data_IF_332383345792
#
_entry.id   IF_332383345792
#
_cell.length_a   1.000
_cell.length_b   1.000
_cell.length_c   1.000
_cell.angle_alpha   90.00
_cell.angle_beta   90.00
_cell.angle_gamma   90.00
#
_symmetry.space_group_name_H-M   'P 1'
#
loop_
_entity.id
_entity.type
_entity.pdbx_description
1 polymer ?
#
# COMPACT_ATOMS: atom_id res chain seq x y z
N UNK A 1 -24.38 -48.70 -49.93
CA UNK A 1 -25.55 -49.72 -49.65
C UNK A 1 -25.68 -49.72 -51.37
N UNK A 2 -26.50 -51.36 -51.43
CA UNK A 2 -26.62 -51.80 -53.16
C UNK A 2 -28.19 -51.92 -52.82
N UNK A 3 -28.64 -51.26 -53.85
CA UNK A 3 -30.30 -51.17 -53.90
C UNK A 3 -30.40 -52.49 -55.41
N UNK A 4 -31.04 -53.34 -55.29
CA UNK A 4 -31.50 -54.45 -56.77
C UNK A 4 -32.73 -54.45 -56.73
N UNK A 5 -33.08 -54.38 -58.11
CA UNK A 5 -34.63 -54.06 -58.73
C UNK A 5 -34.44 -55.62 -59.59
N UNK A 6 -35.88 -56.32 -59.28
CA UNK A 6 -35.78 -58.18 -60.48
C UNK A 6 -37.22 -57.68 -61.08
N UNK A 7 -36.94 -57.89 -62.43
CA UNK A 7 -38.33 -57.87 -63.39
C UNK A 7 -37.94 -58.54 -64.93
N UNK A 8 -38.64 -59.45 -65.16
CA UNK A 8 -38.48 -60.06 -66.05
C UNK A 8 -37.11 -60.92 -66.61
N UNK A 9 -37.08 -61.22 -65.53
CA UNK A 9 -35.79 -62.54 -65.17
C UNK A 9 -34.30 -61.68 -65.60
N UNK A 10 -34.42 -59.96 -65.58
CA UNK A 10 -33.04 -59.53 -65.31
C UNK A 10 -33.43 -58.79 -63.74
N UNK A 11 -32.26 -58.39 -63.40
CA UNK A 11 -31.40 -57.70 -61.97
C UNK A 11 -30.82 -56.67 -62.50
N UNK A 12 -30.90 -55.30 -62.13
CA UNK A 12 -30.06 -54.20 -62.06
C UNK A 12 -30.12 -53.56 -60.41
N UNK A 13 -28.57 -53.34 -60.03
CA UNK A 13 -28.23 -52.81 -59.05
C UNK A 13 -27.71 -51.60 -59.30
N UNK A 14 -28.26 -50.70 -57.97
CA UNK A 14 -27.96 -49.72 -58.35
C UNK A 14 -26.65 -49.16 -56.82
N UNK A 15 -25.49 -48.52 -56.87
CA UNK A 15 -24.73 -48.21 -55.68
C UNK A 15 -24.85 -47.43 -55.08
N UNK A 16 -25.80 -46.83 -53.84
CA UNK A 16 -25.78 -45.46 -53.11
C UNK A 16 -24.41 -45.50 -51.99
N UNK A 17 -24.09 -43.97 -52.35
CA UNK A 17 -22.90 -44.08 -50.94
C UNK A 17 -23.84 -43.64 -49.69
N UNK A 18 -23.77 -44.63 -48.26
CA UNK A 18 -23.90 -43.74 -47.02
C UNK A 18 -22.75 -43.11 -46.74
N UNK A 19 -22.82 -41.57 -46.18
CA UNK A 19 -21.71 -41.26 -45.46
C UNK A 19 -22.44 -41.18 -43.74
N UNK A 20 -21.75 -41.75 -42.85
CA UNK A 20 -21.87 -41.56 -42.19
C UNK A 20 -21.13 -40.59 -41.42
N UNK A 21 -21.87 -39.56 -40.86
CA UNK A 21 -20.78 -38.36 -40.06
C UNK A 21 -21.22 -38.34 -38.77
N UNK A 22 -20.19 -38.69 -37.77
CA UNK A 22 -20.45 -38.72 -36.27
C UNK A 22 -20.53 -37.15 -35.99
N UNK A 23 -21.66 -37.29 -34.69
CA UNK A 23 -21.90 -36.77 -34.21
C UNK A 23 -20.39 -36.12 -33.44
N UNK A 24 -20.43 -35.13 -33.29
CA UNK A 24 -18.95 -34.44 -32.13
C UNK A 24 -19.45 -32.86 -32.39
N UNK A 25 -18.10 -32.17 -31.11
CA UNK A 25 -17.53 -30.92 -30.93
C UNK A 25 -16.55 -30.78 -31.18
N UNK A 26 -16.02 -29.38 -31.62
CA UNK A 26 -14.70 -29.22 -31.80
C UNK A 26 -14.32 -28.13 -30.38
N UNK A 27 -13.63 -27.39 -30.09
CA UNK A 27 -13.14 -26.45 -29.09
C UNK A 27 -12.33 -25.75 -29.68
N UNK A 28 -12.05 -24.47 -29.24
CA UNK A 28 -11.27 -23.41 -29.78
C UNK A 28 -10.77 -22.07 -29.26
N UNK A 29 -9.52 -21.60 -29.12
CA UNK A 29 -9.44 -20.55 -28.48
C UNK A 29 -9.13 -19.57 -29.46
N UNK A 30 -9.31 -17.82 -29.18
CA UNK A 30 -9.40 -16.88 -29.59
C UNK A 30 -7.68 -16.12 -29.76
N UNK A 31 -7.07 -17.05 -28.79
CA UNK A 31 -5.72 -16.80 -28.60
C UNK A 31 -4.74 -17.83 -28.37
N UNK A 32 -3.59 -18.41 -29.24
CA UNK A 32 -2.22 -19.00 -28.66
C UNK A 32 -1.81 -19.02 -27.18
N UNK A 33 -1.67 -17.67 -27.14
CA UNK A 33 -0.49 -16.91 -26.22
C UNK A 33 -1.32 -15.92 -25.94
N UNK A 34 -1.64 -15.39 -24.59
CA UNK A 34 -1.51 -13.96 -23.84
C UNK A 34 -0.44 -13.76 -22.76
N UNK A 35 0.02 -12.33 -22.88
CA UNK A 35 0.59 -11.92 -22.16
C UNK A 35 0.00 -10.60 -20.91
N UNK A 36 0.13 -10.76 -19.84
CA UNK A 36 -0.27 -10.01 -18.80
C UNK A 36 0.51 -10.02 -17.39
N UNK A 37 0.28 -8.77 -17.17
CA UNK A 37 1.40 -8.40 -16.09
C UNK A 37 0.66 -8.66 -14.51
N UNK A 38 1.44 -9.17 -13.48
CA UNK A 38 1.21 -9.22 -12.16
C UNK A 38 0.05 -8.30 -11.95
N UNK A 39 -1.05 -8.89 -10.53
CA UNK A 39 -2.40 -7.81 -10.42
C UNK A 39 -3.06 -7.71 -11.35
N UNK A 40 -2.87 -7.45 -13.00
CA UNK A 40 -4.02 -7.41 -13.79
C UNK A 40 -4.95 -8.48 -14.83
N UNK A 41 -5.95 -8.08 -15.23
CA UNK A 41 -6.45 -9.15 -15.43
C UNK A 41 -6.65 -9.65 -16.58
N UNK A 42 -7.00 -10.45 -17.49
CA UNK A 42 -7.44 -10.80 -18.58
C UNK A 42 -8.12 -11.49 -19.59
N UNK A 43 -8.46 -11.75 -20.69
CA UNK A 43 -9.79 -12.46 -21.13
C UNK A 43 -9.42 -13.28 -22.68
N UNK A 44 -10.23 -14.38 -22.64
CA UNK A 44 -9.98 -15.24 -23.57
C UNK A 44 -11.48 -15.50 -24.27
N UNK A 45 -11.38 -15.95 -25.69
CA UNK A 45 -12.88 -16.34 -26.31
C UNK A 45 -12.42 -17.52 -26.38
N UNK A 46 -13.65 -18.63 -25.86
CA UNK A 46 -13.44 -19.96 -26.44
C UNK A 46 -14.74 -19.95 -27.28
N UNK A 47 -14.48 -20.62 -27.93
CA UNK A 47 -15.59 -21.07 -29.01
C UNK A 47 -15.94 -22.48 -28.97
N UNK A 48 -17.37 -23.39 -28.85
CA UNK A 48 -17.61 -24.68 -29.03
C UNK A 48 -18.35 -24.58 -30.39
N UNK A 49 -18.11 -25.20 -31.13
CA UNK A 49 -18.60 -25.51 -32.41
C UNK A 49 -19.33 -26.87 -32.81
N UNK A 50 -20.74 -26.83 -32.57
CA UNK A 50 -21.10 -28.31 -33.11
C UNK A 50 -20.24 -28.89 -34.60
N UNK A 51 -20.57 -30.15 -34.53
CA UNK A 51 -20.14 -30.83 -35.81
C UNK A 51 -21.03 -32.11 -36.14
N UNK A 52 -21.52 -32.05 -36.86
CA UNK A 52 -22.79 -32.63 -37.73
C UNK A 52 -24.30 -32.59 -37.20
N UNK A 53 -25.12 -33.13 -36.25
CA UNK A 53 -25.87 -33.24 -36.09
C UNK A 53 -25.72 -32.91 -33.79
N UNK A 54 -24.88 -32.98 -34.06
CA UNK A 54 -24.45 -32.86 -32.72
C UNK A 54 -25.52 -31.65 -31.86
N UNK A 55 -25.81 -32.27 -30.66
CA UNK A 55 -27.46 -31.36 -30.26
C UNK A 55 -26.86 -31.89 -28.89
N UNK A 56 -25.98 -32.55 -27.68
CA UNK A 56 -25.67 -32.63 -26.34
C UNK A 56 -25.24 -31.36 -25.91
N UNK A 57 -25.22 -30.88 -24.71
CA UNK A 57 -24.53 -30.04 -23.84
C UNK A 57 -23.30 -30.36 -23.82
N UNK A 58 -22.41 -29.74 -24.19
CA UNK A 58 -20.86 -29.80 -23.56
C UNK A 58 -19.77 -28.75 -22.38
N UNK A 59 -19.65 -29.16 -21.29
CA UNK A 59 -19.31 -28.63 -20.40
C UNK A 59 -17.98 -28.14 -20.25
N UNK A 60 -17.60 -26.85 -20.04
CA UNK A 60 -16.51 -26.29 -20.18
C UNK A 60 -15.47 -26.11 -18.60
N UNK A 61 -14.26 -26.73 -18.95
CA UNK A 61 -13.28 -26.71 -17.17
C UNK A 61 -11.77 -26.25 -17.47
N UNK A 62 -11.33 -25.59 -17.12
CA UNK A 62 -10.10 -25.06 -16.74
C UNK A 62 -9.25 -25.97 -15.87
N UNK A 63 -7.83 -26.26 -16.17
CA UNK A 63 -7.09 -26.80 -15.43
C UNK A 63 -5.73 -25.59 -15.56
N UNK A 64 -5.87 -24.83 -14.25
CA UNK A 64 -4.44 -23.35 -14.16
C UNK A 64 -3.52 -24.62 -13.89
N UNK A 65 -2.15 -24.32 -13.50
CA UNK A 65 -0.35 -24.92 -13.17
C UNK A 65 -0.41 -24.21 -12.05
N UNK A 66 -1.36 -23.43 -11.77
CA UNK A 66 -0.85 -22.08 -10.67
C UNK A 66 -2.00 -22.27 -9.48
N UNK A 67 -2.01 -22.39 -8.47
CA UNK A 67 -3.16 -22.24 -7.62
C UNK A 67 -4.06 -20.84 -7.45
N UNK A 68 -2.84 -20.23 -7.89
CA UNK A 68 -3.30 -18.60 -7.14
C UNK A 68 -4.00 -17.66 -8.60
N UNK A 69 -4.03 -18.24 -9.97
CA UNK A 69 -4.83 -17.72 -10.59
C UNK A 69 -6.49 -18.00 -10.55
N UNK A 70 -7.03 -17.33 -10.54
CA UNK A 70 -8.70 -17.58 -10.50
C UNK A 70 -9.05 -17.07 -11.96
N UNK A 71 -9.70 -18.11 -12.78
CA UNK A 71 -10.20 -18.34 -14.08
C UNK A 71 -11.49 -18.78 -13.75
N UNK A 72 -12.23 -18.16 -14.93
CA UNK A 72 -14.08 -17.78 -14.18
C UNK A 72 -14.45 -17.88 -15.78
N UNK A 73 -15.34 -19.14 -16.58
CA UNK A 73 -16.20 -18.68 -17.38
C UNK A 73 -17.53 -17.98 -17.40
N UNK A 74 -17.33 -17.40 -18.70
CA UNK A 74 -19.23 -16.61 -18.36
C UNK A 74 -20.27 -17.12 -18.75
N UNK A 75 -20.00 -18.57 -20.02
CA UNK A 75 -20.76 -20.04 -19.63
C UNK A 75 -19.93 -20.87 -19.83
N UNK A 76 -19.94 -21.43 -18.53
CA UNK A 76 -20.02 -23.10 -18.67
C UNK A 76 -20.08 -24.29 -19.10
N UNK A 77 -21.06 -24.31 -19.51
CA UNK A 77 -21.83 -25.11 -20.01
C UNK A 77 -23.17 -24.33 -21.07
N UNK A 78 -23.47 -25.25 -22.29
CA UNK A 78 -23.79 -24.74 -23.29
C UNK A 78 -24.26 -25.97 -24.17
N UNK A 79 -25.30 -25.88 -25.09
CA UNK A 79 -25.20 -27.03 -26.12
C UNK A 79 -24.90 -26.39 -27.59
N UNK A 80 -24.10 -26.88 -28.01
CA UNK A 80 -23.26 -26.47 -29.34
C UNK A 80 -24.14 -25.78 -30.69
N UNK A 81 -23.73 -24.80 -31.11
CA UNK A 81 -22.62 -24.10 -31.20
C UNK A 81 -23.00 -22.66 -29.89
N UNK A 82 -21.70 -22.50 -29.48
CA UNK A 82 -22.10 -21.39 -28.57
C UNK A 82 -20.59 -20.82 -28.16
N UNK A 83 -20.22 -19.48 -27.38
CA UNK A 83 -18.93 -19.23 -27.38
C UNK A 83 -18.75 -18.93 -25.75
N UNK A 84 -18.20 -18.60 -25.13
CA UNK A 84 -17.66 -18.06 -23.58
C UNK A 84 -15.98 -17.37 -23.28
N UNK A 85 -16.16 -16.47 -22.62
CA UNK A 85 -15.43 -15.85 -22.54
C UNK A 85 -14.32 -16.10 -21.07
N UNK A 86 -13.25 -16.90 -20.75
CA UNK A 86 -12.77 -17.67 -19.80
C UNK A 86 -12.40 -16.03 -19.67
N UNK A 87 -12.15 -15.41 -17.85
CA UNK A 87 -11.74 -14.06 -17.69
C UNK A 87 -10.73 -15.00 -16.75
N UNK A 88 -9.52 -14.17 -16.49
CA UNK A 88 -7.80 -14.80 -15.50
C UNK A 88 -7.91 -13.43 -14.66
N UNK A 89 -7.75 -13.76 -13.80
CA UNK A 89 -7.47 -12.85 -12.37
C UNK A 89 -6.05 -13.36 -12.08
N UNK A 90 -4.94 -12.42 -12.39
CA UNK A 90 -3.53 -12.58 -12.13
C UNK A 90 -3.10 -12.07 -10.77
N UNK A 91 -2.96 -12.60 -9.28
CA UNK A 91 -2.52 -11.83 -8.38
C UNK A 91 -1.10 -11.48 -8.66
N UNK A 92 -0.63 -10.60 -7.35
CA UNK A 92 0.58 -9.60 -7.46
C UNK A 92 1.24 -11.22 -6.92
N UNK A 93 1.22 -12.14 -6.21
CA UNK A 93 1.58 -13.44 -6.13
C UNK A 93 2.22 -14.39 -7.06
N UNK A 94 1.69 -14.06 -8.17
CA UNK A 94 1.85 -15.32 -9.42
C UNK A 94 3.69 -14.88 -10.15
N UNK A 95 4.17 -15.57 -9.42
CA UNK A 95 5.42 -15.76 -10.10
C UNK A 95 6.08 -15.49 -11.87
N UNK A 96 6.39 -14.73 -11.82
CA UNK A 96 6.58 -14.73 -13.58
C UNK A 96 7.34 -15.53 -14.29
N UNK A 97 6.80 -15.89 -15.49
CA UNK A 97 6.97 -17.12 -16.37
C UNK A 97 5.61 -17.25 -17.14
N UNK A 98 5.93 -18.58 -17.99
CA UNK A 98 4.90 -19.11 -18.51
C UNK A 98 4.30 -20.16 -18.27
N UNK A 99 3.06 -19.93 -18.11
CA UNK A 99 2.04 -21.28 -17.88
C UNK A 99 0.99 -22.09 -18.81
N UNK A 100 0.77 -23.08 -19.18
CA UNK A 100 -0.14 -23.87 -20.17
C UNK A 100 -1.16 -24.06 -19.36
N UNK A 101 -2.52 -23.01 -19.72
CA UNK A 101 -4.01 -23.34 -19.51
C UNK A 101 -3.97 -24.38 -20.71
N UNK A 102 -5.35 -25.39 -19.80
CA UNK A 102 -5.56 -26.55 -20.52
C UNK A 102 -6.83 -26.53 -20.63
N UNK A 103 -8.11 -25.86 -21.38
CA UNK A 103 -9.52 -25.66 -21.41
C UNK A 103 -9.69 -26.93 -22.11
N UNK A 104 -11.01 -28.21 -21.31
CA UNK A 104 -11.41 -29.12 -21.61
C UNK A 104 -12.94 -28.50 -22.09
N UNK A 105 -13.23 -29.57 -22.89
CA UNK A 105 -14.66 -29.54 -23.45
C UNK A 105 -15.31 -30.49 -22.78
N UNK A 106 -16.43 -31.25 -22.27
CA UNK A 106 -17.02 -32.41 -21.81
C UNK A 106 -18.39 -32.51 -22.49
N UNK A 107 -18.60 -34.06 -22.63
CA UNK A 107 -20.28 -34.22 -23.10
C UNK A 107 -20.22 -36.01 -23.22
N UNK A 108 -20.77 -35.99 -21.98
CA UNK A 108 -20.48 -37.72 -21.90
C UNK A 108 -19.30 -38.27 -21.89
N UNK A 109 -18.77 -39.15 -22.80
CA UNK A 109 -17.53 -39.56 -23.30
C UNK A 109 -16.79 -38.91 -24.37
N UNK A 110 -17.09 -37.66 -24.83
CA UNK A 110 -16.66 -36.63 -25.96
C UNK A 110 -15.68 -36.08 -25.07
N UNK A 111 -14.71 -35.75 -24.96
CA UNK A 111 -13.58 -34.96 -24.14
C UNK A 111 -12.70 -34.65 -25.32
N UNK A 112 -12.89 -32.65 -25.42
CA UNK A 112 -11.74 -32.30 -26.59
C UNK A 112 -11.14 -31.01 -25.88
N UNK A 113 -10.35 -30.15 -25.86
CA UNK A 113 -9.62 -30.01 -25.24
C UNK A 113 -8.03 -28.71 -26.35
N UNK A 114 -7.97 -27.13 -26.27
CA UNK A 114 -7.17 -26.46 -26.10
C UNK A 114 -6.72 -25.98 -25.27
N UNK A 115 -5.03 -25.49 -25.87
CA UNK A 115 -4.31 -24.89 -24.43
C UNK A 115 -4.04 -23.61 -25.21
N UNK A 116 -3.61 -22.88 -24.35
CA UNK A 116 -3.06 -21.59 -24.26
C UNK A 116 -1.99 -21.64 -23.40
N UNK A 117 -1.04 -20.44 -24.52
CA UNK A 117 0.09 -20.30 -23.21
C UNK A 117 -0.48 -18.90 -22.62
N UNK A 118 0.08 -18.85 -21.21
CA UNK A 118 -0.05 -17.46 -20.32
C UNK A 118 1.38 -16.92 -20.10
N UNK A 119 1.45 -16.55 -20.33
CA UNK A 119 3.12 -15.15 -20.48
C UNK A 119 2.65 -14.25 -19.26
N UNK A 120 3.01 -14.51 -17.66
CA UNK A 120 3.14 -13.52 -16.95
C UNK A 120 4.40 -12.60 -16.84
N UNK A 121 4.02 -11.49 -16.75
CA UNK A 121 5.12 -10.38 -16.71
C UNK A 121 5.50 -9.72 -15.14
N UNK A 122 6.78 -10.02 -14.46
CA UNK A 122 6.41 -8.48 -13.17
C UNK A 122 5.74 -7.42 -13.77
N UNK A 123 4.81 -6.79 -12.78
CA UNK A 123 4.58 -5.50 -12.72
C UNK A 123 5.54 -4.21 -12.55
N UNK A 124 6.12 -3.21 -13.18
CA UNK A 124 7.12 -2.46 -12.02
C UNK A 124 5.94 -1.81 -11.36
N UNK A 125 6.50 -1.61 -10.02
CA UNK A 125 5.80 -0.50 -8.81
C UNK A 125 7.08 0.55 -9.11
N UNK A 126 6.69 1.57 -8.56
CA UNK A 126 7.63 2.84 -8.07
C UNK A 126 7.04 3.46 -6.88
N UNK A 127 7.32 3.34 -5.53
CA UNK A 127 7.01 3.57 -4.25
C UNK A 127 7.69 4.49 -3.80
N UNK A 128 6.69 6.26 -3.56
CA UNK A 128 7.70 7.70 -3.15
C UNK A 128 7.26 7.49 -1.98
N UNK A 129 7.82 8.53 -1.14
CA UNK A 129 7.53 9.24 0.32
C UNK A 129 8.06 10.68 0.84
N UNK A 130 7.64 11.62 1.19
CA UNK A 130 8.16 12.54 1.62
C UNK A 130 7.97 12.82 3.15
N UNK A 131 8.63 12.91 4.03
CA UNK A 131 8.32 13.58 5.39
C UNK A 131 8.19 15.33 5.89
N UNK A 132 7.42 15.53 6.27
CA UNK A 132 6.96 17.46 6.81
C UNK A 132 6.91 16.96 8.55
N UNK A 133 7.77 17.61 8.93
CA UNK A 133 7.21 17.80 10.25
C UNK A 133 6.82 19.53 10.65
N UNK A 134 5.98 19.22 11.31
CA UNK A 134 5.28 20.67 12.02
C UNK A 134 5.28 21.02 13.57
N UNK A 135 6.61 20.92 14.34
CA UNK A 135 6.58 21.34 15.53
C UNK A 135 6.94 19.67 16.16
N UNK A 136 6.46 19.31 16.99
CA UNK A 136 6.29 17.88 17.15
C UNK A 136 5.72 16.99 16.52
N UNK A 137 4.49 17.33 15.80
CA UNK A 137 4.02 16.35 14.71
C UNK A 137 4.83 15.94 13.36
N UNK A 138 4.51 14.69 13.17
CA UNK A 138 5.29 14.35 11.76
C UNK A 138 4.42 14.03 10.97
N UNK A 139 4.28 14.08 9.65
CA UNK A 139 3.52 13.30 8.52
C UNK A 139 3.71 13.22 7.08
N UNK A 140 3.83 12.06 7.10
CA UNK A 140 4.25 11.42 5.90
C UNK A 140 3.42 10.83 4.97
N UNK A 141 3.87 11.72 3.61
CA UNK A 141 2.71 11.43 1.83
C UNK A 141 3.54 10.39 1.31
N UNK A 142 2.97 10.04 0.18
CA UNK A 142 3.61 8.95 -0.54
C UNK A 142 2.83 8.46 -1.59
N UNK A 143 3.45 8.07 -2.40
CA UNK A 143 2.78 7.88 -3.88
C UNK A 143 2.93 5.93 -3.99
N UNK A 144 2.04 5.34 -3.98
CA UNK A 144 2.09 3.92 -5.39
C UNK A 144 2.12 4.41 -6.72
N UNK A 145 2.82 4.04 -7.59
CA UNK A 145 2.30 3.84 -8.98
C UNK A 145 2.98 2.45 -9.59
N UNK A 146 2.33 2.19 -10.05
CA UNK A 146 0.56 2.36 -10.71
C UNK A 146 -0.08 2.43 -9.13
N UNK A 147 -1.59 2.89 -9.24
CA UNK A 147 -2.14 2.97 -8.10
C UNK A 147 -2.83 1.55 -8.11
N UNK A 148 -3.07 0.76 -7.28
CA UNK A 148 -4.01 -0.22 -6.79
C UNK A 148 -4.79 -0.36 -5.98
N UNK A 149 -6.02 -0.82 -5.52
CA UNK A 149 -7.29 -1.24 -5.10
C UNK A 149 -7.58 -2.15 -4.69
N UNK A 150 -7.85 -3.06 -3.34
CA UNK A 150 -7.19 -2.56 -1.89
C UNK A 150 -5.62 -2.83 -2.14
N UNK A 151 -4.92 -2.04 -1.28
CA UNK A 151 -4.16 -1.96 -1.17
C UNK A 151 -3.25 -1.06 0.19
N UNK A 152 -2.65 -1.94 1.14
CA UNK A 152 -1.53 -1.13 2.43
C UNK A 152 -0.35 -0.58 2.08
N UNK A 153 0.33 0.14 2.54
CA UNK A 153 1.48 0.12 2.35
C UNK A 153 2.27 0.01 4.00
N UNK A 154 3.09 -0.13 4.89
CA UNK A 154 4.06 -0.81 5.82
C UNK A 154 4.26 0.59 5.75
N UNK A 155 4.64 1.66 7.15
CA UNK A 155 5.58 2.78 6.93
C UNK A 155 6.20 2.17 8.01
N UNK A 156 7.65 2.10 8.22
CA UNK A 156 9.00 1.73 9.26
C UNK A 156 9.67 3.03 9.41
N UNK A 157 9.11 3.59 10.09
CA UNK A 157 10.00 4.68 11.19
C UNK A 157 10.84 4.03 12.60
N UNK A 158 12.23 4.73 12.44
CA UNK A 158 13.10 4.44 13.28
C UNK A 158 13.79 5.74 13.59
N UNK A 159 13.82 5.86 14.66
CA UNK A 159 14.37 7.06 16.03
C UNK A 159 16.26 6.73 15.99
N UNK A 160 17.21 7.77 15.59
CA UNK A 160 18.45 7.79 16.01
C UNK A 160 18.79 8.08 17.49
N UNK A 161 19.51 7.54 18.42
CA UNK A 161 19.37 8.42 19.51
C UNK A 161 21.22 8.92 19.61
N UNK A 162 21.49 9.97 19.86
CA UNK A 162 23.21 9.88 20.02
C UNK A 162 24.06 9.14 20.81
N UNK A 163 23.90 8.50 21.65
CA UNK A 163 24.92 7.61 22.52
C UNK A 163 24.89 6.27 22.72
N UNK A 164 24.08 5.58 21.02
CA UNK A 164 24.19 4.46 20.91
C UNK A 164 23.63 3.25 20.97
N UNK A 165 21.90 3.60 21.84
CA UNK A 165 20.93 3.25 22.07
C UNK A 165 20.23 2.84 20.88
N UNK A 166 19.03 1.36 21.46
CA UNK A 166 18.44 1.41 20.14
C UNK A 166 17.33 2.48 20.38
N UNK A 167 17.27 3.11 19.30
CA UNK A 167 16.17 4.05 19.33
C UNK A 167 14.73 3.61 18.80
N UNK A 168 13.49 4.39 19.14
CA UNK A 168 12.02 4.49 19.46
C UNK A 168 11.85 3.41 17.87
N UNK A 169 11.12 2.32 16.97
CA UNK A 169 10.71 1.94 15.99
C UNK A 169 9.31 1.63 16.16
N UNK A 170 8.72 2.44 14.66
CA UNK A 170 7.15 2.51 15.00
C UNK A 170 6.68 2.01 13.43
N UNK A 171 5.28 1.54 13.65
CA UNK A 171 5.26 0.63 12.23
C UNK A 171 3.96 0.72 12.47
N UNK A 172 3.22 1.49 10.67
CA UNK A 172 1.96 1.64 10.90
C UNK A 172 1.51 1.44 9.47
N UNK A 173 0.26 0.72 9.25
CA UNK A 173 -0.37 0.33 8.01
C UNK A 173 -1.13 1.71 7.65
N UNK A 174 -1.08 1.79 6.49
CA UNK A 174 -1.80 3.04 5.71
C UNK A 174 -2.93 2.71 4.75
N UNK A 175 -3.79 3.02 4.64
CA UNK A 175 -4.56 2.65 2.91
C UNK A 175 -4.07 3.36 1.84
N UNK A 176 -3.73 2.95 0.69
CA UNK A 176 -3.55 3.34 -0.48
C UNK A 176 -5.45 3.65 -1.04
N UNK A 177 -5.05 5.19 -1.78
CA UNK A 177 -6.54 5.91 -2.05
C UNK A 177 -6.49 5.73 -3.68
N UNK A 178 -7.13 5.76 -4.60
CA UNK A 178 -7.68 5.72 -5.59
C UNK A 178 -6.59 6.22 -6.34
N UNK A 179 -5.95 7.45 -6.56
CA UNK A 179 -4.99 7.97 -7.27
C UNK A 179 -3.59 7.35 -6.80
N UNK A 180 -3.43 6.09 -5.95
CA UNK A 180 -1.97 6.18 -5.33
C UNK A 180 -1.54 6.50 -4.55
N UNK A 181 -2.20 7.86 -3.73
CA UNK A 181 -2.16 8.65 -2.57
C UNK A 181 -1.97 7.53 -0.83
N UNK A 182 -0.86 8.02 -0.44
CA UNK A 182 -1.44 7.38 1.01
C UNK A 182 -0.49 8.40 2.17
N UNK A 183 -1.12 8.33 3.12
CA UNK A 183 -0.46 9.02 4.01
C UNK A 183 -0.80 8.86 5.73
N UNK A 184 0.35 8.84 6.67
CA UNK A 184 0.42 8.64 7.83
C UNK A 184 0.81 10.13 8.81
N UNK A 185 0.37 9.89 10.20
CA UNK A 185 0.36 11.29 11.04
C UNK A 185 0.51 10.83 12.25
N UNK A 186 1.36 11.24 12.81
CA UNK A 186 1.90 10.58 14.19
C UNK A 186 2.53 11.88 14.93
N UNK A 187 2.54 11.72 16.53
CA UNK A 187 3.40 12.48 17.05
C UNK A 187 4.30 11.41 17.91
N UNK A 188 5.81 11.42 17.68
CA UNK A 188 6.95 10.55 18.19
C UNK A 188 7.13 11.17 19.87
N UNK A 189 7.57 10.30 20.60
CA UNK A 189 8.03 10.15 22.07
C UNK A 189 9.13 10.82 22.10
N UNK A 190 10.16 10.78 20.94
CA UNK A 190 11.41 11.02 20.99
C UNK A 190 11.71 11.76 19.82
N UNK A 191 12.46 13.06 20.32
CA UNK A 191 13.08 14.40 19.36
C UNK A 191 14.27 14.06 19.39
N UNK A 192 15.00 14.71 18.08
CA UNK A 192 15.95 14.08 17.30
C UNK A 192 16.19 13.62 15.58
N UNK A 193 16.96 12.88 15.68
CA UNK A 193 16.84 12.51 14.02
C UNK A 193 16.04 11.12 14.13
N UNK A 194 15.16 11.38 12.75
CA UNK A 194 14.49 10.05 12.76
C UNK A 194 14.61 9.86 11.22
N UNK A 195 14.18 8.44 10.59
CA UNK A 195 14.04 7.76 9.19
C UNK A 195 12.90 7.04 8.88
N UNK A 196 12.36 7.05 7.77
CA UNK A 196 11.11 6.45 7.41
C UNK A 196 11.56 5.46 5.98
N UNK A 197 11.20 4.45 6.24
CA UNK A 197 11.02 3.90 4.96
C UNK A 197 9.75 2.68 4.34
N UNK A 198 9.28 3.20 3.40
CA UNK A 198 7.66 2.61 2.93
C UNK A 198 7.74 1.36 2.48
N UNK A 199 7.41 0.12 2.60
CA UNK A 199 7.23 -1.19 1.90
C UNK A 199 5.92 -1.67 1.52
N UNK A 200 5.66 -2.14 0.01
CA UNK A 200 4.78 -1.93 -0.57
C UNK A 200 4.76 -4.07 -0.21
N UNK A 201 3.86 -4.73 0.06
CA UNK A 201 3.46 -6.22 0.28
C UNK A 201 2.74 -6.84 -0.56
N UNK A 202 3.12 -8.05 -1.28
CA UNK A 202 1.52 -8.92 -1.76
C UNK A 202 0.72 -9.49 -0.60
N UNK A 203 -0.25 -9.79 -1.29
CA UNK A 203 -1.29 -10.69 0.30
C UNK A 203 -0.58 -12.08 0.66
N UNK A 204 0.50 -12.47 0.31
CA UNK A 204 1.51 -13.16 0.69
C UNK A 204 2.50 -12.56 1.58
N UNK A 205 2.62 -11.48 1.86
CA UNK A 205 3.65 -10.68 2.49
C UNK A 205 5.34 -10.77 2.10
N UNK A 206 5.15 -10.51 0.58
CA UNK A 206 6.13 -10.43 -0.22
C UNK A 206 6.91 -8.85 -0.44
N UNK A 207 8.12 -8.70 -0.12
CA UNK A 207 8.23 -7.49 -0.98
C UNK A 207 7.96 -7.08 -2.26
N UNK A 208 6.92 -5.85 -2.61
CA UNK A 208 6.60 -5.66 -4.10
C UNK A 208 7.62 -4.50 -4.34
N UNK A 209 7.51 -3.50 -3.66
CA UNK A 209 7.94 -2.06 -3.95
C UNK A 209 8.48 -2.14 -2.37
N UNK A 210 9.29 -1.11 -2.04
CA UNK A 210 10.34 -0.35 -1.02
C UNK A 210 10.52 1.08 -1.69
N UNK A 211 10.26 1.82 -0.46
CA UNK A 211 10.73 3.50 -1.27
C UNK A 211 11.93 3.42 -0.78
N UNK A 212 13.22 4.60 -1.31
CA UNK A 212 14.15 5.20 -0.42
C UNK A 212 13.94 5.16 0.60
N UNK A 213 15.09 5.61 1.91
CA UNK A 213 14.98 5.59 3.45
C UNK A 213 14.98 7.40 3.12
N UNK A 214 14.39 7.95 3.37
CA UNK A 214 14.21 9.64 3.77
C UNK A 214 14.65 10.13 4.75
N UNK A 215 15.25 10.61 5.44
CA UNK A 215 15.78 11.05 7.15
C UNK A 215 15.06 12.91 7.07
N UNK A 216 14.36 12.62 8.17
CA UNK A 216 14.13 13.88 9.00
C UNK A 216 14.33 14.31 10.41
N UNK A 217 14.64 15.37 10.95
CA UNK A 217 14.99 15.98 12.00
C UNK A 217 13.31 16.25 13.16
N UNK A 218 13.43 16.19 13.91
CA UNK A 218 12.42 16.79 15.24
C UNK A 218 12.86 17.75 15.71
N UNK A 219 13.25 19.11 15.91
CA UNK A 219 13.60 19.82 16.70
C UNK A 219 13.76 19.99 17.95
N UNK A 220 14.86 19.94 18.77
CA UNK A 220 14.35 19.92 20.41
C UNK A 220 14.05 21.57 20.52
N UNK A 221 13.29 22.32 20.25
CA UNK A 221 13.08 23.13 21.18
C UNK A 221 12.45 23.49 22.43
N UNK A 222 12.58 24.52 23.11
CA UNK A 222 11.97 24.51 24.11
C UNK A 222 9.83 24.34 24.55
N UNK A 223 9.73 24.54 23.22
CA UNK A 223 8.07 24.18 22.81
C UNK A 223 7.83 22.71 22.74
N UNK A 224 8.64 22.78 21.64
CA UNK A 224 8.51 20.49 20.94
C UNK A 224 8.80 20.40 22.32
N UNK A 225 9.83 20.13 23.02
CA UNK A 225 9.69 19.52 24.32
C UNK A 225 8.64 19.25 25.38
N UNK A 226 7.83 20.78 26.04
CA UNK A 226 7.07 20.79 26.75
C UNK A 226 5.91 20.05 26.00
N UNK A 227 5.51 19.75 24.85
CA UNK A 227 4.31 19.67 24.19
C UNK A 227 4.77 17.94 24.70
N UNK A 228 5.85 17.46 24.14
CA UNK A 228 6.28 16.16 24.54
C UNK A 228 6.03 15.78 25.94
N UNK A 229 6.65 16.53 27.25
CA UNK A 229 6.24 16.37 28.50
C UNK A 229 4.78 16.35 29.06
N UNK A 230 4.16 17.50 28.45
CA UNK A 230 2.61 17.47 28.81
C UNK A 230 1.81 16.50 28.05
N UNK A 231 2.13 15.79 27.56
CA UNK A 231 1.32 14.74 27.11
C UNK A 231 2.03 13.19 27.33
N UNK A 232 3.16 13.00 27.18
CA UNK A 232 3.50 11.62 28.16
C UNK A 232 3.68 11.56 29.53
N UNK A 233 3.52 13.00 30.44
CA UNK A 233 3.63 12.87 31.67
C UNK A 233 2.65 13.62 32.36
N UNK A 234 1.02 13.33 31.94
CA UNK A 234 -0.23 14.64 32.71
C UNK A 234 -0.08 14.89 34.12
N UNK A 235 0.19 14.20 34.98
CA UNK A 235 0.44 14.39 36.31
C UNK A 235 1.78 15.89 36.35
N UNK A 236 2.42 16.54 35.36
CA UNK A 236 2.81 17.26 35.83
C UNK A 236 2.76 18.66 35.15
N UNK A 237 0.94 18.65 34.47
CA UNK A 237 0.01 19.78 34.71
C UNK A 237 -0.43 19.95 35.63
N UNK A 238 -0.08 19.75 36.75
CA UNK A 238 -0.50 20.05 38.17
C UNK A 238 0.40 21.68 38.88
N UNK A 239 1.82 21.78 37.94
CA UNK A 239 2.23 22.70 38.73
C UNK A 239 1.89 24.16 38.65
N UNK A 240 1.29 24.36 38.08
CA UNK A 240 0.36 26.23 37.73
C UNK A 240 -1.13 26.24 39.21
N UNK A 241 -1.09 24.63 39.53
CA UNK A 241 -2.17 24.62 40.54
C UNK A 241 -0.82 25.16 41.98
N UNK A 242 -0.03 24.30 41.90
CA UNK A 242 1.52 24.58 43.00
C UNK A 242 1.90 25.94 42.83
N UNK A 243 1.99 26.38 41.95
CA UNK A 243 2.40 27.79 41.84
C UNK A 243 1.05 29.17 42.19
N UNK A 244 0.06 28.76 41.99
CA UNK A 244 -1.10 29.53 42.66
C UNK A 244 -1.13 29.28 44.29
N UNK A 245 -0.72 27.98 44.53
CA UNK A 245 -0.93 27.54 46.38
C UNK A 245 0.11 28.15 47.24
N UNK A 246 1.20 28.91 46.23
CA UNK A 246 2.49 29.16 46.73
C UNK A 246 2.44 30.68 46.70
N UNK A 247 1.41 31.45 46.05
CA UNK A 247 0.78 33.15 46.34
C UNK A 247 0.03 32.70 47.46
N UNK A 248 -0.62 31.70 47.04
CA UNK A 248 -1.79 32.34 48.28
C UNK A 248 -1.18 32.01 49.73
N UNK A 249 0.14 31.28 49.73
CA UNK A 249 0.74 31.26 50.73
C UNK A 249 1.43 32.28 51.42
N UNK A 250 2.14 33.06 50.74
CA UNK A 250 2.53 34.80 50.73
C UNK A 250 1.75 35.77 51.41
N UNK A 251 0.64 35.40 50.86
CA UNK A 251 -1.05 36.33 51.13
C UNK A 251 -1.05 36.66 52.50
N UNK A 252 -1.06 35.65 53.16
CA UNK A 252 -1.58 35.79 54.42
C UNK A 252 -0.62 36.32 55.64
N UNK A 253 0.50 36.55 55.35
CA UNK A 253 1.32 37.91 55.72
C UNK A 253 1.94 38.51 55.60
N UNK A 254 1.21 39.92 56.00
CA UNK A 254 1.52 41.23 56.37
C UNK A 254 0.44 42.26 56.32
N UNK A 255 -0.04 42.48 57.50
CA UNK A 255 -1.42 43.52 57.56
C UNK A 255 -0.16 44.41 58.13
N UNK A 256 -0.09 45.95 58.19
CA UNK A 256 0.12 47.02 59.01
C UNK A 256 1.82 47.29 59.12
N UNK A 257 2.01 47.93 58.72
CA UNK A 257 2.33 49.73 59.22
C UNK A 257 3.18 49.94 57.84
N UNK A 258 2.47 51.35 57.48
CA UNK A 258 2.96 52.57 57.37
C UNK A 258 4.27 52.64 56.06
N UNK A 259 3.63 53.66 54.73
CA UNK A 259 4.29 54.54 54.52
C UNK A 259 5.78 54.80 54.53
N UNK A 260 6.22 54.89 53.13
CA UNK A 260 8.02 55.09 51.89
C UNK A 260 7.37 55.67 50.53
N UNK A 261 8.22 56.69 50.92
CA UNK A 261 8.07 57.90 49.20
C UNK A 261 8.57 57.18 48.10
N UNK A 262 7.61 57.40 46.90
CA UNK A 262 8.73 56.78 45.58
C UNK A 262 9.89 57.07 45.52
N UNK A 263 10.71 56.25 45.40
CA UNK A 263 12.21 56.18 45.24
C UNK A 263 12.61 55.77 43.67
N UNK A 264 13.56 56.62 43.04
CA UNK A 264 13.50 56.32 41.49
C UNK A 264 13.97 55.82 40.66
N UNK A 265 13.37 55.19 39.65
CA UNK A 265 13.94 54.58 38.41
C UNK A 265 15.36 55.05 38.29
N UNK A 266 15.89 53.52 38.79
CA UNK A 266 17.25 53.18 38.13
C UNK A 266 16.90 53.29 36.78
N UNK A 267 17.97 54.01 36.46
CA UNK A 267 18.29 54.12 35.05
C UNK A 267 19.45 52.58 34.74
N UNK A 268 18.53 51.96 33.85
CA UNK A 268 19.44 50.49 33.58
C UNK A 268 20.60 51.15 32.67
N UNK A 269 22.00 49.90 32.88
CA UNK A 269 23.22 50.78 32.38
C UNK A 269 23.44 48.89 31.59
N UNK A 270 23.86 49.25 30.46
CA UNK A 270 24.17 48.31 29.36
C UNK A 270 26.04 48.33 28.99
N UNK A 271 26.09 46.82 28.63
CA UNK A 271 27.53 46.50 28.63
C UNK A 271 27.77 47.60 26.78
N UNK A 272 28.73 48.38 26.63
CA UNK A 272 29.24 49.06 25.45
C UNK A 272 29.53 47.68 24.64
N UNK A 273 29.97 46.54 24.52
CA UNK A 273 30.16 45.69 23.94
C UNK A 273 29.34 44.92 23.22
N UNK A 274 28.37 44.02 24.29
CA UNK A 274 27.28 42.94 23.96
C UNK A 274 26.01 43.36 24.00
N UNK A 275 25.90 44.54 25.22
CA UNK A 275 24.25 45.10 24.91
C UNK A 275 23.51 44.67 26.04
N UNK A 276 24.80 43.64 26.88
CA UNK A 276 23.70 42.77 27.61
C UNK A 276 23.40 44.10 29.10
N UNK A 277 22.22 43.98 29.77
CA UNK A 277 22.25 44.38 31.23
C UNK A 277 22.93 44.98 32.34
N UNK A 278 23.93 45.43 33.11
CA UNK A 278 24.85 45.32 34.02
C UNK A 278 24.24 46.04 35.07
N UNK A 279 24.41 45.22 36.54
CA UNK A 279 24.57 46.26 37.57
C UNK A 279 25.45 47.07 37.89
N UNK A 280 25.15 48.10 38.53
CA UNK A 280 25.91 49.33 38.59
C UNK A 280 27.50 48.61 39.89
N UNK A 281 27.19 47.80 40.15
CA UNK A 281 28.67 47.05 40.91
C UNK A 281 29.72 46.19 40.39
N UNK A 282 28.76 46.04 39.03
CA UNK A 282 29.86 44.86 38.15
C UNK A 282 30.97 45.55 37.17
N UNK A 283 31.67 45.47 37.96
CA UNK A 283 33.60 45.53 37.16
C UNK A 283 34.27 44.92 35.77
N UNK A 284 33.13 43.85 35.87
CA UNK A 284 33.18 43.03 34.29
C UNK A 284 31.63 42.57 34.06
N UNK A 285 31.59 42.44 33.10
CA UNK A 285 30.33 41.88 32.05
C UNK A 285 30.29 40.26 32.15
N UNK A 286 29.52 39.67 32.99
CA UNK A 286 29.42 38.33 33.41
C UNK A 286 29.21 37.53 31.90
N UNK A 287 28.40 37.85 30.98
CA UNK A 287 28.77 37.55 29.57
C UNK A 287 29.12 37.65 28.50
N UNK A 288 30.20 38.58 28.55
CA UNK A 288 31.45 38.86 27.70
C UNK A 288 33.03 38.93 28.13
N UNK A 289 33.11 38.94 29.66
CA UNK A 289 34.17 39.23 30.36
C UNK A 289 34.87 40.45 30.22
N UNK A 290 34.33 41.32 29.47
CA UNK A 290 35.11 42.76 29.17
C UNK A 290 34.65 43.89 30.48
N UNK A 291 36.34 44.57 31.16
CA UNK A 291 36.09 45.23 32.20
C UNK A 291 35.48 45.86 32.08
N UNK A 292 34.63 46.87 32.14
CA UNK A 292 33.91 48.14 32.07
C UNK A 292 34.80 48.95 32.65
N UNK A 293 34.79 49.99 32.00
CA UNK A 293 35.72 51.60 31.94
C UNK A 293 34.42 52.13 32.87
N UNK A 294 34.82 52.67 33.91
CA UNK A 294 33.39 53.60 34.86
C UNK A 294 33.80 54.71 34.34
#
# INVERSE_FOLDING_TARGET
>A
LKVSGTGGGLIRSVTATLTIREKDFKISSSLETVTVEQGDNTSIQINVEKIGDFNAPVSLTISSVTSDVEAKFTVASGVPSFSSTLNLNIPLSTPEGAYTLTIEGASGERIHSVRVTLNVKKKPFTLTITPEVEGAKVKVSGILTPPIQPAKITLQYHSHTEEGEEGETIIHEVNVKSDGGFSDEFYPKTLGEWCVKAIFKDNKGNIVAASDIEHFTIEKTFINELTLLARNKPLLLILPLIAVVAIAIVGIKIVRKKGIKPTPSKTQIYCQKCGAPLSVEDEFCPYCGTRQNK
#
